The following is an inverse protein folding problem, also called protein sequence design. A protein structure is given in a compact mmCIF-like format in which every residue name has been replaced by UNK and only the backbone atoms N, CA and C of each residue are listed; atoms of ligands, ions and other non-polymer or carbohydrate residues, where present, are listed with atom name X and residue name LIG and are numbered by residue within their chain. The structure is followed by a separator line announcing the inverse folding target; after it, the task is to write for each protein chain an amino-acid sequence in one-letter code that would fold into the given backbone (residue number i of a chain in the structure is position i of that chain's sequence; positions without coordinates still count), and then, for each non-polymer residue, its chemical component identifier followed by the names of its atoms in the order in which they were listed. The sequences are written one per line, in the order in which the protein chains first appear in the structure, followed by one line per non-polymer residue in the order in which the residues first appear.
data_IF_131410052739
#
_entry.id   IF_131410052739
#
_cell.length_a   1.000
_cell.length_b   1.000
_cell.length_c   1.000
_cell.angle_alpha   90.00
_cell.angle_beta   90.00
_cell.angle_gamma   90.00
#
_symmetry.space_group_name_H-M   'P 1'
#
loop_
_entity.id
_entity.type
_entity.pdbx_description
1 polymer ?
#
# COMPACT_ATOMS: atom_id res chain seq x y z
N UNK A 1 11.69 16.98 -1.00
CA UNK A 1 12.60 16.02 -0.47
C UNK A 1 14.12 16.81 -0.42
N UNK A 2 14.02 17.55 0.22
CA UNK A 2 15.22 18.57 -0.22
C UNK A 2 16.40 18.40 0.86
N UNK A 3 16.05 17.82 2.20
CA UNK A 3 17.21 17.38 2.76
C UNK A 3 17.68 16.33 2.37
N UNK A 4 17.56 15.33 1.16
CA UNK A 4 18.47 14.09 0.72
C UNK A 4 17.83 12.91 1.11
N UNK A 5 17.34 12.87 2.51
CA UNK A 5 16.78 11.49 3.32
C UNK A 5 15.23 10.83 2.90
N UNK A 6 15.64 9.73 3.58
CA UNK A 6 14.65 8.67 3.19
C UNK A 6 13.24 9.16 4.17
N UNK A 7 12.21 9.36 3.28
CA UNK A 7 11.03 9.86 3.75
C UNK A 7 9.64 9.16 3.76
N UNK A 8 8.93 8.90 4.83
CA UNK A 8 7.37 8.05 4.54
C UNK A 8 6.11 8.91 4.92
N UNK A 9 5.31 8.65 3.40
CA UNK A 9 4.00 9.41 3.80
C UNK A 9 3.01 8.94 4.46
N UNK A 10 2.46 9.60 5.45
CA UNK A 10 1.20 9.13 6.31
C UNK A 10 0.02 10.11 6.81
N UNK A 11 -1.43 9.67 6.80
CA UNK A 11 -2.16 10.21 6.94
C UNK A 11 -3.50 10.65 5.83
N UNK A 12 -4.00 9.93 6.45
CA UNK A 12 -5.36 10.07 5.07
C UNK A 12 -4.87 9.22 3.37
N UNK A 13 -4.11 8.44 3.90
CA UNK A 13 -4.03 7.48 2.83
C UNK A 13 -4.82 6.77 2.59
N UNK A 14 -6.18 5.99 2.10
CA UNK A 14 -7.06 5.06 1.94
C UNK A 14 -7.33 4.24 0.92
N UNK A 15 -6.31 4.12 -0.52
CA UNK A 15 -6.47 3.51 -1.20
C UNK A 15 -5.10 3.10 -1.85
N UNK A 16 -4.70 2.01 -2.53
CA UNK A 16 -4.01 1.71 -3.79
C UNK A 16 -3.36 2.84 -4.58
N UNK A 17 -3.95 3.04 -4.75
CA UNK A 17 -3.81 3.99 -6.45
C UNK A 17 -3.26 5.18 -5.49
N UNK A 18 -3.83 6.04 -4.89
CA UNK A 18 -3.33 7.34 -4.01
C UNK A 18 -1.93 7.07 -3.68
N UNK A 19 -1.45 5.51 -3.06
CA UNK A 19 -0.05 4.92 -2.56
C UNK A 19 0.85 5.06 -3.55
N UNK A 20 0.52 4.82 -4.77
CA UNK A 20 1.57 4.30 -5.77
C UNK A 20 1.79 5.47 -6.34
N UNK A 21 0.25 6.64 -6.55
CA UNK A 21 0.72 8.06 -7.02
C UNK A 21 2.02 8.76 -5.99
N UNK A 22 2.13 8.52 -4.47
CA UNK A 22 2.99 8.94 -3.78
C UNK A 22 4.63 8.74 -4.30
N UNK A 23 4.29 7.70 -4.71
CA UNK A 23 6.11 6.47 -5.07
C UNK A 23 6.53 7.14 -5.97
N UNK A 24 5.29 6.99 -7.10
CA UNK A 24 5.70 7.36 -8.89
C UNK A 24 6.68 8.60 -8.53
N UNK A 25 5.31 9.43 -8.01
CA UNK A 25 5.80 11.12 -7.70
C UNK A 25 7.22 11.04 -7.19
N UNK A 26 7.75 10.24 -6.29
CA UNK A 26 8.98 10.13 -5.87
C UNK A 26 8.62 11.72 -4.17
N UNK A 27 7.08 11.95 -3.78
CA UNK A 27 7.08 12.02 -2.50
C UNK A 27 7.31 11.58 -0.93
N UNK A 28 7.69 10.67 -1.46
CA UNK A 28 8.11 9.38 -0.31
C UNK A 28 8.51 8.40 -0.82
N UNK A 29 9.93 7.99 -0.11
CA UNK A 29 9.95 6.85 -0.22
C UNK A 29 9.11 5.17 0.44
N UNK A 30 8.38 5.17 1.06
CA UNK A 30 7.51 4.44 2.01
C UNK A 30 5.92 5.13 2.21
N UNK A 31 5.44 4.59 2.15
CA UNK A 31 3.34 5.07 2.62
C UNK A 31 3.41 4.53 3.88
N UNK A 32 3.02 4.49 4.52
CA UNK A 32 2.40 4.33 6.27
C UNK A 32 1.08 4.42 6.14
N UNK A 33 0.53 2.76 6.37
CA UNK A 33 -1.00 3.16 6.60
C UNK A 33 -1.60 2.63 8.03
N UNK A 34 -2.24 3.68 8.09
CA UNK A 34 -2.71 3.77 10.39
C UNK A 34 -4.12 2.99 9.96
N UNK A 35 -5.35 4.51 9.76
CA UNK A 35 -6.16 4.28 10.55
C UNK A 35 -7.36 3.10 9.01
N UNK A 36 -6.86 3.18 8.02
CA UNK A 36 -7.35 2.39 6.94
C UNK A 36 -7.00 0.41 7.08
N UNK A 37 -5.89 0.20 7.80
CA UNK A 37 -5.47 -1.00 8.38
C UNK A 37 -6.35 -1.39 9.42
N UNK A 38 -6.87 -0.91 10.23
CA UNK A 38 -7.87 -0.89 11.32
C UNK A 38 -9.07 -1.07 10.89
N UNK A 39 -9.57 -0.93 9.49
CA UNK A 39 -10.80 -1.14 8.76
C UNK A 39 -10.47 -2.35 7.87
N UNK A 40 -9.31 -2.57 7.19
CA UNK A 40 -9.39 -3.43 7.01
C UNK A 40 -7.41 -4.25 6.63
N UNK A 41 -7.51 -5.05 7.71
CA UNK A 41 -6.18 -5.61 7.99
C UNK A 41 -5.86 -5.97 6.57
N UNK A 42 -6.53 -6.55 5.87
CA UNK A 42 -5.74 -7.39 4.30
C UNK A 42 -5.80 -6.53 3.03
N UNK A 43 -6.03 -5.42 3.73
CA UNK A 43 -5.35 -3.70 2.72
C UNK A 43 -4.23 -3.95 1.80
N UNK A 44 -3.15 -4.42 2.54
CA UNK A 44 -1.81 -4.83 1.40
C UNK A 44 -2.38 -5.84 0.16
N UNK A 45 -3.25 -6.96 0.92
CA UNK A 45 -3.37 -7.69 -0.56
C UNK A 45 -4.34 -6.96 -1.50
N UNK A 46 -5.62 -6.72 -1.04
CA UNK A 46 -6.20 -6.03 -1.90
C UNK A 46 -6.18 -4.64 -2.58
N UNK A 47 -5.02 -4.24 -2.26
CA UNK A 47 -4.22 -2.71 -2.57
C UNK A 47 -3.52 -3.79 -4.20
N UNK A 48 -3.20 -4.46 -3.95
CA UNK A 48 -2.09 -5.54 -4.87
C UNK A 48 -2.88 -6.00 -5.96
N UNK A 49 -4.28 -5.92 -5.62
CA UNK A 49 -5.45 -6.55 -6.55
C UNK A 49 -5.94 -5.79 -7.20
N UNK A 50 -6.25 -3.92 -6.46
CA UNK A 50 -6.33 -2.90 -7.02
C UNK A 50 -5.72 -2.43 -8.53
N UNK A 51 -4.22 -2.81 -7.92
CA UNK A 51 -2.98 -2.41 -8.98
C UNK A 51 -2.74 -3.45 -9.72
N UNK A 52 -3.53 -4.56 -9.90
CA UNK A 52 -2.86 -5.55 -10.40
C UNK A 52 -1.61 -6.99 -10.47
N UNK A 53 -1.27 -5.96 -9.55
CA UNK A 53 0.29 -7.11 -8.49
C UNK A 53 0.01 -8.22 -8.52
N UNK A 54 0.81 -9.63 -8.80
CA UNK A 54 0.28 -10.59 -8.11
C UNK A 54 1.49 -11.19 -6.64
N UNK A 55 1.08 -11.19 -6.17
CA UNK A 55 1.83 -10.89 -4.59
C UNK A 55 1.67 -12.60 -3.67
N UNK A 56 2.15 -12.84 -3.16
CA UNK A 56 2.14 -14.18 -2.68
C UNK A 56 1.48 -14.44 -1.00
N UNK A 57 -0.04 -14.97 -1.68
CA UNK A 57 -0.97 -14.94 -0.63
C UNK A 57 -0.16 -16.02 0.67
N UNK A 58 -1.06 -15.85 1.96
CA UNK A 58 -0.74 -16.87 3.04
C UNK A 58 -1.49 -17.93 2.41
N UNK A 59 -0.63 -19.56 2.66
CA UNK A 59 -0.85 -20.57 1.61
C UNK A 59 -2.41 -20.87 1.98
N UNK A 60 -3.02 -21.05 3.43
CA UNK A 60 -3.86 -21.65 3.64
C UNK A 60 -5.51 -20.18 2.61
N UNK A 61 -5.03 -19.20 2.16
CA UNK A 61 -5.39 -18.21 1.54
C UNK A 61 -5.32 -18.05 0.02
N UNK A 62 -4.33 -19.00 -0.43
CA UNK A 62 -4.49 -19.06 -1.91
C UNK A 62 -5.61 -19.22 -2.58
N UNK A 63 -6.43 -20.14 -2.33
CA UNK A 63 -7.79 -20.34 -3.09
C UNK A 63 -8.68 -18.88 -3.12
N UNK A 64 -8.48 -17.91 -2.23
CA UNK A 64 -9.34 -17.12 -2.11
C UNK A 64 -8.74 -15.57 -3.28
N UNK A 65 -7.51 -15.85 -3.73
CA UNK A 65 -6.93 -14.84 -4.49
C UNK A 65 -7.82 -14.61 -5.96
N UNK A 66 -8.71 -15.34 -6.07
CA UNK A 66 -9.73 -14.87 -7.53
C UNK A 66 -9.93 -13.76 -7.65
#
# INVERSE_FOLDING_TARGET
KEAGIATSAVGMILDANQAEFILQEGMADVVSIARELLRDPYFPLHAAKALGVDVKWPEQYERAKR
#
